data_IF_580257906450
#
_entry.id   IF_580257906450
#
_cell.length_a   1.000
_cell.length_b   1.000
_cell.length_c   1.000
_cell.angle_alpha   90.00
_cell.angle_beta   90.00
_cell.angle_gamma   90.00
#
_symmetry.space_group_name_H-M   'P 1'
#
loop_
_entity.id
_entity.type
_entity.pdbx_description
1 polymer ?
#
# COMPACT_ATOMS: atom_id res chain seq x y z
N UNK A 1 -10.58 25.02 -75.15
CA UNK A 1 -10.50 24.54 -73.69
C UNK A 1 -10.02 23.43 -73.25
N UNK A 2 -8.86 23.72 -72.33
CA UNK A 2 -7.49 22.98 -71.68
C UNK A 2 -8.17 21.84 -70.92
N UNK A 3 -7.17 21.08 -70.47
CA UNK A 3 -7.79 19.45 -69.10
C UNK A 3 -8.17 18.71 -69.94
N UNK A 4 -7.31 17.22 -70.24
CA UNK A 4 -7.71 15.65 -69.94
C UNK A 4 -6.16 15.27 -70.11
N UNK A 5 -4.73 16.31 -69.52
CA UNK A 5 -3.50 14.91 -69.99
C UNK A 5 -3.33 14.47 -68.78
N UNK A 6 -3.40 14.81 -67.45
CA UNK A 6 -3.25 14.41 -66.21
C UNK A 6 -3.75 13.18 -65.47
N UNK A 7 -4.89 12.59 -65.64
CA UNK A 7 -5.11 11.40 -64.96
C UNK A 7 -4.31 10.37 -65.60
N UNK A 8 -3.93 9.98 -66.17
CA UNK A 8 -3.46 8.71 -66.94
C UNK A 8 -1.51 8.45 -66.29
N UNK A 9 -1.14 9.18 -65.97
CA UNK A 9 0.33 9.07 -65.02
C UNK A 9 0.08 9.06 -64.02
N UNK A 10 -0.81 9.00 -62.95
CA UNK A 10 -0.86 8.63 -61.53
C UNK A 10 -1.21 7.26 -61.18
N UNK A 11 -2.48 6.87 -62.52
CA UNK A 11 -2.96 5.41 -62.41
C UNK A 11 -1.49 4.38 -62.53
N UNK A 12 -0.45 4.61 -63.23
CA UNK A 12 1.35 3.99 -63.49
C UNK A 12 2.37 4.01 -62.36
N UNK A 13 2.23 5.48 -61.52
CA UNK A 13 2.80 5.04 -60.61
C UNK A 13 2.21 4.89 -59.49
N UNK A 14 1.33 4.04 -59.36
CA UNK A 14 0.30 4.21 -58.71
C UNK A 14 0.59 2.26 -58.13
N UNK A 15 0.22 1.52 -59.23
CA UNK A 15 0.37 0.80 -59.89
C UNK A 15 1.79 0.17 -59.74
N UNK A 16 3.14 0.73 -59.95
CA UNK A 16 4.08 0.39 -59.36
C UNK A 16 4.66 0.44 -57.94
N UNK A 17 3.71 1.25 -57.22
CA UNK A 17 3.95 1.14 -55.90
C UNK A 17 3.50 0.37 -54.82
N UNK A 18 2.25 -0.49 -55.61
CA UNK A 18 1.47 -1.99 -55.17
C UNK A 18 2.66 -2.77 -54.90
N UNK A 19 3.17 -3.26 -55.65
CA UNK A 19 4.42 -4.54 -55.51
C UNK A 19 5.57 -3.71 -54.28
N UNK A 20 5.85 -2.68 -54.29
CA UNK A 20 6.96 -2.05 -53.43
C UNK A 20 5.99 -2.07 -52.08
N UNK A 21 4.62 -1.87 -51.49
CA UNK A 21 3.70 -2.04 -50.38
C UNK A 21 3.75 -3.11 -49.94
N UNK A 22 3.41 -3.88 -51.03
CA UNK A 22 2.92 -5.32 -50.69
C UNK A 22 4.93 -6.08 -49.96
N UNK A 23 5.91 -5.59 -50.94
CA UNK A 23 6.80 -6.09 -50.03
C UNK A 23 7.15 -5.62 -49.09
N UNK A 24 6.93 -4.74 -48.05
CA UNK A 24 7.17 -3.17 -47.36
C UNK A 24 6.48 -4.11 -45.91
N UNK A 25 5.48 -4.23 -46.40
CA UNK A 25 4.14 -4.77 -45.22
C UNK A 25 4.77 -6.44 -45.48
N UNK A 26 4.83 -7.26 -45.77
CA UNK A 26 5.53 -8.96 -45.72
C UNK A 26 6.34 -8.55 -44.94
N UNK A 27 7.82 -7.72 -44.99
CA UNK A 27 9.04 -7.90 -43.97
C UNK A 27 8.50 -7.44 -43.22
N UNK A 28 7.12 -6.74 -42.99
CA UNK A 28 7.03 -5.89 -41.27
C UNK A 28 6.22 -6.93 -40.54
N UNK A 29 5.45 -7.30 -41.26
CA UNK A 29 4.81 -8.85 -41.04
C UNK A 29 5.74 -9.96 -40.31
N UNK A 30 6.91 -10.32 -41.35
CA UNK A 30 7.74 -11.47 -40.61
C UNK A 30 8.43 -10.84 -39.85
N UNK A 31 8.98 -9.27 -39.67
CA UNK A 31 10.06 -8.96 -38.83
C UNK A 31 8.66 -8.60 -37.49
N UNK A 32 7.62 -8.55 -37.27
CA UNK A 32 6.72 -8.56 -36.03
C UNK A 32 6.53 -10.01 -35.81
N UNK A 33 6.36 -11.23 -36.77
CA UNK A 33 6.54 -12.48 -36.00
C UNK A 33 7.65 -12.50 -35.26
N UNK A 34 9.06 -12.55 -35.80
CA UNK A 34 10.45 -12.55 -34.89
C UNK A 34 10.52 -12.19 -34.07
N UNK A 35 9.92 -10.57 -34.11
CA UNK A 35 9.81 -10.03 -32.65
C UNK A 35 8.97 -10.76 -31.69
N UNK A 36 7.81 -10.89 -31.83
CA UNK A 36 6.72 -12.20 -31.41
C UNK A 36 7.57 -13.36 -30.82
N UNK A 37 8.40 -14.22 -31.85
CA UNK A 37 9.31 -15.34 -30.81
C UNK A 37 10.49 -14.85 -30.37
N UNK A 38 10.83 -13.64 -30.75
CA UNK A 38 12.11 -13.15 -29.53
C UNK A 38 11.82 -12.46 -28.43
N UNK A 39 10.47 -12.28 -28.29
CA UNK A 39 9.96 -11.56 -27.03
C UNK A 39 9.83 -12.15 -26.29
N UNK A 40 10.18 -12.37 -25.36
CA UNK A 40 10.09 -13.60 -24.28
C UNK A 40 8.49 -13.36 -23.88
N UNK A 41 8.30 -14.70 -24.02
CA UNK A 41 6.43 -14.71 -23.77
C UNK A 41 5.79 -14.12 -22.05
N UNK A 42 5.53 -12.92 -21.49
CA UNK A 42 5.07 -12.65 -20.66
C UNK A 42 4.54 -14.11 -19.77
N UNK A 43 5.51 -14.61 -19.00
CA UNK A 43 5.50 -15.87 -18.54
C UNK A 43 3.58 -15.57 -17.52
N UNK A 44 2.46 -16.00 -17.79
CA UNK A 44 1.89 -15.29 -17.36
C UNK A 44 1.23 -16.74 -16.39
N UNK A 45 2.43 -16.93 -15.63
CA UNK A 45 2.19 -17.56 -14.51
C UNK A 45 1.46 -17.43 -13.44
N UNK A 46 0.21 -16.83 -13.61
CA UNK A 46 -0.78 -15.78 -12.50
C UNK A 46 -2.00 -16.04 -13.07
N UNK A 47 -2.40 -17.48 -13.20
CA UNK A 47 -4.08 -17.88 -13.58
C UNK A 47 -4.34 -17.92 -12.06
N UNK A 48 -5.12 -17.10 -11.61
CA UNK A 48 -5.92 -17.23 -10.53
C UNK A 48 -6.41 -18.29 -10.23
N UNK A 49 -6.82 -19.33 -11.00
CA UNK A 49 -7.58 -20.48 -11.01
C UNK A 49 -5.96 -21.38 -10.26
N UNK A 50 -5.64 -21.10 -10.90
CA UNK A 50 -4.24 -22.15 -9.99
C UNK A 50 -3.61 -22.24 -8.39
N UNK A 51 -3.81 -20.60 -8.68
CA UNK A 51 -3.85 -20.08 -7.03
C UNK A 51 -4.64 -21.14 -6.19
N UNK A 52 -5.88 -20.86 -6.27
CA UNK A 52 -6.63 -21.68 -5.53
C UNK A 52 -6.74 -22.96 -5.46
N UNK A 53 -6.24 -23.69 -6.29
CA UNK A 53 -5.69 -25.48 -6.41
C UNK A 53 -5.04 -25.48 -5.35
N UNK A 54 -3.78 -25.01 -5.39
CA UNK A 54 -2.99 -24.99 -4.44
C UNK A 54 -3.07 -24.56 -3.14
N UNK A 55 -4.02 -23.90 -2.77
CA UNK A 55 -4.14 -23.28 -1.58
C UNK A 55 -5.09 -24.09 -1.04
N UNK A 56 -5.90 -25.10 -1.55
CA UNK A 56 -6.47 -26.38 -1.19
C UNK A 56 -6.01 -27.35 -1.02
N UNK A 57 -4.71 -27.91 -1.57
CA UNK A 57 -4.27 -29.15 -1.72
C UNK A 57 -3.03 -29.14 -0.65
N UNK A 58 -2.38 -27.87 0.33
CA UNK A 58 -1.68 -27.40 1.41
C UNK A 58 -2.30 -27.32 2.38
N UNK A 59 -3.54 -27.31 2.80
CA UNK A 59 -4.18 -27.53 3.79
C UNK A 59 -5.15 -28.81 4.31
N UNK A 60 -4.45 -29.51 3.97
CA UNK A 60 -4.71 -31.00 4.28
C UNK A 60 -4.01 -32.13 4.87
N UNK A 61 -2.88 -31.36 5.44
CA UNK A 61 -2.04 -32.16 6.22
C UNK A 61 -2.11 -32.13 7.60
N UNK A 62 -2.44 -32.88 8.77
CA UNK A 62 -2.47 -33.31 10.32
C UNK A 62 -2.45 -32.03 11.14
N UNK A 63 -3.71 -31.55 11.03
CA UNK A 63 -3.91 -31.14 12.81
C UNK A 63 -4.94 -31.89 13.37
N UNK A 64 -4.95 -32.20 14.93
CA UNK A 64 -5.66 -33.12 15.06
C UNK A 64 -7.45 -32.36 15.48
N UNK A 65 -8.23 -33.46 15.47
CA UNK A 65 -9.84 -33.17 15.31
C UNK A 65 -9.81 -32.92 17.30
N UNK A 66 -9.96 -31.56 17.31
CA UNK A 66 -10.58 -31.17 18.45
C UNK A 66 -12.13 -30.66 18.30
N UNK A 67 -13.38 -31.26 18.46
CA UNK A 67 -14.27 -30.85 18.18
C UNK A 67 -15.09 -30.11 19.40
N UNK A 68 -14.58 -28.69 19.10
CA UNK A 68 -15.65 -27.98 20.39
C UNK A 68 -16.42 -27.05 19.11
N UNK A 69 -17.33 -26.59 19.11
CA UNK A 69 -18.24 -26.05 17.89
C UNK A 69 -18.18 -24.78 18.57
N UNK A 70 -16.91 -24.46 18.20
CA UNK A 70 -16.66 -22.89 18.02
C UNK A 70 -16.93 -22.10 16.29
N UNK A 71 -17.09 -20.72 16.17
CA UNK A 71 -17.62 -19.83 14.94
C UNK A 71 -15.98 -19.99 14.58
N UNK A 72 -15.41 -20.54 13.42
CA UNK A 72 -14.14 -20.42 12.76
C UNK A 72 -13.20 -18.84 13.00
N UNK A 73 -12.98 -18.52 13.92
CA UNK A 73 -12.21 -17.28 14.24
C UNK A 73 -11.15 -17.00 13.14
N UNK A 74 -11.18 -16.10 12.33
CA UNK A 74 -9.98 -15.72 11.09
C UNK A 74 -9.05 -15.12 11.61
N UNK A 75 -8.21 -15.73 11.93
CA UNK A 75 -6.51 -15.34 12.25
C UNK A 75 -6.05 -15.26 11.18
N UNK A 76 -5.01 -14.30 10.85
CA UNK A 76 -3.70 -14.36 10.22
C UNK A 76 -2.47 -14.82 10.82
N UNK A 77 -2.53 -16.25 10.11
CA UNK A 77 -1.28 -17.38 10.72
C UNK A 77 -0.13 -16.29 11.43
N UNK A 78 0.03 -16.25 12.32
CA UNK A 78 1.28 -16.11 13.25
C UNK A 78 2.67 -16.16 12.48
N UNK A 79 2.66 -17.32 11.68
CA UNK A 79 3.84 -17.75 10.44
C UNK A 79 3.50 -17.26 9.37
N UNK A 80 3.91 -16.12 9.05
CA UNK A 80 3.39 -15.72 7.85
C UNK A 80 4.18 -16.78 6.64
N UNK A 81 3.39 -18.01 6.52
CA UNK A 81 3.95 -18.82 5.28
C UNK A 81 4.77 -18.19 4.69
N UNK A 82 5.42 -18.67 4.23
CA UNK A 82 6.89 -18.52 3.55
C UNK A 82 6.44 -19.49 2.19
N UNK A 83 5.26 -18.69 1.08
CA UNK A 83 5.25 -19.23 0.11
C UNK A 83 6.58 -18.45 -0.43
N UNK A 84 7.55 -19.28 -1.05
CA UNK A 84 8.81 -19.43 -1.93
C UNK A 84 8.59 -17.61 -2.74
N UNK A 85 7.42 -17.35 -3.20
CA UNK A 85 6.78 -16.11 -3.24
C UNK A 85 7.16 -14.87 -2.31
N UNK A 86 7.93 -14.35 -1.88
CA UNK A 86 8.13 -12.82 -1.45
C UNK A 86 7.34 -11.67 -2.83
N UNK A 87 6.40 -11.45 -3.02
CA UNK A 87 6.42 -10.59 -3.28
C UNK A 87 6.82 -9.28 -3.28
N UNK A 88 7.35 -9.07 -2.46
CA UNK A 88 8.50 -7.54 -2.65
C UNK A 88 9.79 -7.99 -3.02
N UNK A 89 10.31 -9.06 -3.41
CA UNK A 89 11.46 -9.69 -4.04
C UNK A 89 10.79 -10.05 -5.32
N UNK A 90 9.93 -10.15 -5.74
CA UNK A 90 9.19 -10.29 -7.11
C UNK A 90 10.45 -9.19 -7.98
N UNK A 91 10.41 -9.87 -9.42
CA UNK A 91 11.41 -8.47 -10.47
C UNK A 91 10.63 -7.88 -10.75
N UNK A 92 9.19 -7.91 -10.39
CA UNK A 92 8.53 -6.51 -10.72
C UNK A 92 8.33 -5.31 -8.97
N UNK A 93 9.01 -5.90 -7.95
CA UNK A 93 8.96 -5.15 -6.91
C UNK A 93 9.53 -3.68 -6.67
N UNK A 94 10.37 -3.53 -8.30
CA UNK A 94 11.32 -2.16 -8.33
C UNK A 94 10.56 -1.35 -9.38
N UNK A 95 9.23 -1.87 -9.87
CA UNK A 95 8.10 -0.51 -10.13
C UNK A 95 7.19 -0.14 -9.62
N UNK A 96 6.66 -0.56 -8.02
CA UNK A 96 6.53 -0.25 -7.06
C UNK A 96 6.89 0.59 -6.24
N UNK A 97 7.02 1.95 -6.73
CA UNK A 97 7.75 2.97 -5.50
C UNK A 97 6.62 3.96 -5.25
N UNK A 98 7.23 5.06 -4.16
CA UNK A 98 6.29 6.01 -3.89
C UNK A 98 6.07 7.05 -4.89
N UNK A 99 4.52 7.86 -4.98
CA UNK A 99 4.54 8.50 -5.86
C UNK A 99 5.14 9.83 -5.63
N UNK A 100 5.28 10.00 -4.85
CA UNK A 100 5.73 11.45 -4.33
C UNK A 100 7.79 11.40 -3.06
N UNK A 101 8.58 11.95 -3.70
CA UNK A 101 9.84 12.69 -3.17
C UNK A 101 9.67 13.45 -2.41
N UNK A 102 9.87 13.62 -0.95
CA UNK A 102 10.41 14.65 0.25
C UNK A 102 10.86 15.93 -0.60
N UNK A 103 10.36 16.79 -0.66
CA UNK A 103 11.38 17.97 -1.03
C UNK A 103 12.22 18.79 -0.22
N UNK A 104 13.22 19.32 -0.82
CA UNK A 104 14.41 19.72 0.01
C UNK A 104 14.15 20.65 1.49
N UNK A 105 12.82 21.25 1.26
CA UNK A 105 12.09 21.94 2.34
C UNK A 105 11.67 21.16 3.67
N UNK A 106 11.33 19.33 3.36
CA UNK A 106 10.86 18.98 4.20
C UNK A 106 11.51 18.50 4.99
N UNK A 107 11.78 19.23 6.35
CA UNK A 107 12.46 19.09 7.33
C UNK A 107 12.59 17.65 7.68
N UNK A 108 13.23 17.31 8.47
CA UNK A 108 13.45 16.11 9.27
C UNK A 108 12.74 15.62 10.38
N UNK A 109 12.12 14.14 10.77
CA UNK A 109 11.14 13.91 12.00
C UNK A 109 12.15 14.63 13.39
N UNK A 110 13.20 14.14 13.28
CA UNK A 110 14.19 14.84 14.65
C UNK A 110 13.92 16.37 15.22
N UNK A 111 14.15 16.82 13.94
CA UNK A 111 13.86 18.40 14.11
C UNK A 111 12.89 19.30 14.25
N UNK A 112 11.63 18.44 13.90
CA UNK A 112 10.32 19.05 13.84
C UNK A 112 9.70 18.50 15.39
N UNK A 113 9.67 17.51 15.84
CA UNK A 113 9.12 16.59 16.70
C UNK A 113 9.30 17.09 17.85
N UNK A 114 8.52 17.20 18.37
CA UNK A 114 8.22 17.99 20.12
C UNK A 114 8.09 16.80 20.66
N UNK A 115 9.26 17.28 22.01
CA UNK A 115 9.13 16.12 23.38
C UNK A 115 8.09 16.42 23.52
N UNK A 116 7.60 15.18 24.43
CA UNK A 116 6.26 14.55 25.55
C UNK A 116 5.18 15.26 24.93
N UNK A 117 5.16 14.82 23.62
CA UNK A 117 3.82 14.80 22.87
C UNK A 117 3.96 13.37 21.93
N UNK A 118 2.74 12.67 22.54
CA UNK A 118 2.58 11.33 22.26
C UNK A 118 1.28 10.62 21.49
N UNK A 119 1.20 10.61 20.20
CA UNK A 119 -0.12 10.07 19.62
C UNK A 119 -0.50 8.86 19.70
N UNK A 120 -1.57 8.40 20.35
CA UNK A 120 -2.00 6.92 20.29
C UNK A 120 -2.88 6.83 19.36
N UNK A 121 -3.04 6.00 18.53
CA UNK A 121 -4.11 5.82 17.57
C UNK A 121 -4.52 4.45 17.57
N UNK A 122 -5.77 4.55 17.56
CA UNK A 122 -6.73 3.21 17.18
C UNK A 122 -7.33 3.84 15.85
N UNK A 123 -7.29 2.33 14.73
CA UNK A 123 -7.96 2.36 13.69
C UNK A 123 -8.77 1.23 13.63
N UNK A 124 -10.40 1.81 13.28
CA UNK A 124 -11.39 1.10 13.54
C UNK A 124 -11.93 1.26 11.52
N UNK A 125 -13.13 -0.23 11.71
CA UNK A 125 -13.56 -0.18 10.59
C UNK A 125 -12.70 -1.44 9.68
N UNK A 126 -13.02 -2.08 8.22
CA UNK A 126 -12.93 -3.20 7.98
C UNK A 126 -11.22 -3.17 7.40
N UNK A 127 -10.74 -3.92 6.53
CA UNK A 127 -9.26 -3.98 6.42
C UNK A 127 -8.80 -2.48 5.48
N UNK A 128 -9.59 -2.50 4.19
CA UNK A 128 -9.30 -0.98 3.72
C UNK A 128 -9.71 0.31 4.45
N UNK A 129 -10.41 0.09 5.36
CA UNK A 129 -10.35 1.72 6.49
C UNK A 129 -9.75 1.81 6.99
N UNK A 130 -9.34 0.53 8.05
CA UNK A 130 -7.66 0.60 8.88
C UNK A 130 -6.11 0.51 7.54
N UNK A 131 -6.48 0.71 6.73
CA UNK A 131 -5.30 0.73 5.99
C UNK A 131 -5.20 2.52 5.59
N UNK A 132 -6.15 2.88 5.31
CA UNK A 132 -6.44 4.41 5.17
C UNK A 132 -6.17 5.19 6.86
N UNK A 133 -6.83 4.48 7.44
CA UNK A 133 -6.62 5.03 9.22
C UNK A 133 -5.30 4.98 9.80
N UNK A 134 -4.27 4.12 9.34
CA UNK A 134 -2.76 3.94 9.68
C UNK A 134 -1.72 5.07 8.76
N UNK A 135 -3.02 5.42 7.64
CA UNK A 135 -2.04 6.64 6.86
C UNK A 135 -2.51 7.77 7.29
N UNK A 136 -3.43 8.27 7.92
CA UNK A 136 -3.75 9.32 8.36
C UNK A 136 -3.33 9.57 10.08
N UNK A 137 -2.68 8.20 10.68
CA UNK A 137 -2.14 8.11 11.71
C UNK A 137 -0.59 8.86 11.31
N UNK A 138 0.27 8.03 10.40
CA UNK A 138 1.51 8.74 10.22
C UNK A 138 1.24 10.69 10.17
N UNK A 139 0.22 11.04 9.11
CA UNK A 139 0.33 12.83 8.62
C UNK A 139 -0.09 13.19 9.56
N UNK A 140 -0.98 12.87 10.75
CA UNK A 140 -1.93 13.20 11.47
C UNK A 140 -0.42 13.58 12.85
N UNK A 141 0.36 13.17 12.93
CA UNK A 141 1.86 12.60 13.47
C UNK A 141 2.50 13.68 13.05
N UNK A 142 3.16 13.76 12.06
CA UNK A 142 3.27 14.88 11.42
C UNK A 142 2.51 16.23 10.93
N UNK A 143 1.87 16.02 11.53
CA UNK A 143 1.28 17.98 11.42
C UNK A 143 1.15 18.20 12.43
N UNK A 144 0.93 17.76 13.84
CA UNK A 144 0.76 17.96 14.82
C UNK A 144 2.44 18.17 15.89
N UNK A 145 3.45 17.57 14.54
CA UNK A 145 4.89 17.48 15.19
C UNK A 145 4.89 16.74 16.46
N UNK A 146 4.21 15.31 16.71
CA UNK A 146 4.12 14.36 18.08
C UNK A 146 4.89 13.29 17.29
N UNK A 147 4.91 12.90 18.60
CA UNK A 147 6.06 11.01 17.98
C UNK A 147 4.21 10.22 18.59
N UNK A 148 4.20 9.15 17.04
CA UNK A 148 3.63 8.37 16.83
C UNK A 148 4.03 7.21 17.75
N UNK A 149 2.79 6.20 18.59
CA UNK A 149 2.69 4.79 19.03
C UNK A 149 2.41 4.25 17.87
N UNK A 150 3.74 2.97 17.97
CA UNK A 150 2.48 2.15 16.66
C UNK A 150 0.99 1.87 16.66
N UNK A 151 0.60 1.83 15.61
CA UNK A 151 -1.29 1.83 15.78
C UNK A 151 -1.58 0.58 16.25
N UNK A 152 -2.99 0.21 17.06
CA UNK A 152 -3.57 -0.42 17.43
C UNK A 152 -4.90 -0.72 16.41
N UNK A 153 -4.89 -1.71 15.82
CA UNK A 153 -6.02 -2.07 15.08
C UNK A 153 -7.78 -2.45 15.90
N UNK A 154 -8.39 -2.51 15.46
CA UNK A 154 -10.13 -2.60 15.88
C UNK A 154 -10.32 -3.95 15.50
N UNK A 155 -9.86 -4.82 16.72
CA UNK A 155 -10.42 -6.05 16.40
C UNK A 155 -11.92 -6.61 16.59
N UNK A 156 -12.79 -5.62 17.14
CA UNK A 156 -14.25 -5.72 17.69
C UNK A 156 -14.98 -5.39 17.03
N UNK A 157 -15.28 -4.07 15.72
CA UNK A 157 -16.51 -3.40 15.69
C UNK A 157 -16.66 -3.99 14.07
N UNK A 158 -15.83 -4.50 13.12
CA UNK A 158 -15.68 -4.79 11.36
C UNK A 158 -14.83 -6.13 11.52
N UNK A 159 -13.03 -6.01 11.92
CA UNK A 159 -12.59 -6.56 11.66
C UNK A 159 -12.10 -7.85 12.58
N UNK A 160 -13.00 -9.07 12.27
CA UNK A 160 -13.13 -10.70 13.69
C UNK A 160 -11.55 -10.68 13.94
N UNK A 161 -10.62 -10.48 13.21
CA UNK A 161 -9.35 -10.96 13.91
C UNK A 161 -8.92 -10.11 14.80
N UNK A 162 -8.35 -11.19 15.51
CA UNK A 162 -7.24 -10.53 17.26
C UNK A 162 -6.30 -10.17 17.41
N UNK A 163 -5.53 -10.00 16.01
CA UNK A 163 -4.17 -10.09 15.57
C UNK A 163 -4.13 -8.73 16.09
N UNK A 164 -2.41 -8.70 16.56
CA UNK A 164 -2.29 -6.81 16.52
C UNK A 164 -1.60 -6.74 15.06
N UNK A 165 -1.07 -5.28 15.83
CA UNK A 165 -0.50 -4.48 14.59
C UNK A 165 0.82 -5.40 14.12
N UNK A 166 1.23 -5.69 15.15
CA UNK A 166 3.09 -6.55 14.65
C UNK A 166 2.86 -7.89 14.24
N UNK A 167 1.62 -8.83 14.58
CA UNK A 167 0.72 -9.86 14.07
C UNK A 167 1.34 -10.09 12.59
N UNK A 168 0.72 -8.54 12.27
CA UNK A 168 0.34 -8.36 10.65
C UNK A 168 1.46 -7.86 10.05
N UNK A 169 2.12 -6.57 10.08
CA UNK A 169 2.88 -6.36 10.10
C UNK A 169 4.46 -6.16 10.42
N UNK A 170 5.63 -5.77 9.66
CA UNK A 170 7.17 -5.20 9.68
C UNK A 170 7.16 -4.13 10.92
N UNK A 171 7.06 -4.31 11.75
CA UNK A 171 7.10 -3.34 12.87
C UNK A 171 8.21 -2.37 13.35
N UNK A 172 9.17 -2.90 12.57
CA UNK A 172 10.76 -2.72 12.29
C UNK A 172 11.12 -2.14 10.93
N UNK A 173 10.61 -2.65 10.14
CA UNK A 173 10.28 -2.19 8.84
C UNK A 173 9.21 -0.75 8.75
N UNK A 174 8.33 -0.62 9.47
CA UNK A 174 7.63 0.44 9.61
C UNK A 174 8.30 1.99 10.27
N UNK A 175 9.10 1.39 11.17
CA UNK A 175 9.55 2.39 11.48
C UNK A 175 10.78 2.84 11.57
N UNK A 176 11.38 2.28 10.87
CA UNK A 176 12.79 2.82 9.64
C UNK A 176 12.55 3.35 8.27
N UNK A 177 11.76 2.80 7.67
CA UNK A 177 11.02 2.80 6.51
C UNK A 177 10.56 5.10 6.96
N UNK A 178 9.91 5.40 7.91
CA UNK A 178 9.41 6.64 7.90
C UNK A 178 10.06 7.25 9.15
N UNK A 179 11.19 6.94 9.60
CA UNK A 179 11.94 7.55 10.16
C UNK A 179 12.45 9.16 10.22
N UNK A 180 12.89 9.36 8.73
CA UNK A 180 12.92 10.73 8.17
C UNK A 180 11.82 11.65 8.60
N UNK A 181 10.30 11.00 8.15
CA UNK A 181 9.13 11.85 8.33
C UNK A 181 8.46 12.32 9.61
N UNK A 182 8.69 10.53 10.23
CA UNK A 182 7.72 11.15 11.74
C UNK A 182 8.56 10.08 12.72
N UNK A 183 8.43 10.53 13.88
CA UNK A 183 9.26 9.64 14.93
C UNK A 183 8.16 8.48 15.65
N UNK A 184 8.16 7.46 15.44
CA UNK A 184 7.77 6.03 15.54
C UNK A 184 8.45 5.54 17.31
N UNK A 185 7.28 5.01 18.34
CA UNK A 185 8.25 4.32 18.91
C UNK A 185 6.74 3.13 19.34
N UNK A 186 7.68 1.54 19.65
CA UNK A 186 6.66 0.63 19.89
C UNK A 186 5.78 0.78 20.93
N UNK A 187 5.95 1.45 21.94
CA UNK A 187 5.47 1.53 23.14
C UNK A 187 5.34 2.81 23.71
N UNK A 188 4.15 3.75 24.92
CA UNK A 188 4.69 4.95 25.20
C UNK A 188 5.44 4.59 26.06
N UNK A 189 5.96 5.54 26.75
CA UNK A 189 7.58 5.51 27.69
C UNK A 189 7.02 5.92 29.37
N UNK A 190 7.38 5.15 30.34
CA UNK A 190 6.51 5.60 31.35
C UNK A 190 7.44 6.82 32.02
N UNK A 191 6.57 7.75 32.39
CA UNK A 191 7.16 9.23 33.05
C UNK A 191 7.02 8.52 34.54
N UNK A 192 8.29 8.65 35.19
CA UNK A 192 8.77 8.66 36.75
C UNK A 192 7.72 7.76 37.33
N UNK A 193 8.13 6.14 36.75
CA UNK A 193 7.60 4.64 36.99
C UNK A 193 5.84 5.01 36.76
N UNK A 194 4.80 6.18 36.74
CA UNK A 194 3.62 6.27 36.23
C UNK A 194 3.20 5.95 34.59
N UNK A 195 1.88 4.64 34.81
CA UNK A 195 1.32 5.17 33.28
C UNK A 195 0.46 5.88 33.23
N UNK A 196 0.33 6.53 32.01
CA UNK A 196 -0.06 7.73 31.30
C UNK A 196 -1.36 7.38 31.30
N UNK A 197 -2.50 8.36 31.77
CA UNK A 197 -3.69 8.59 31.10
C UNK A 197 -3.77 9.03 30.14
N UNK A 198 -4.17 8.48 28.86
CA UNK A 198 -4.14 9.01 27.49
C UNK A 198 -5.73 9.57 27.27
N UNK A 199 -6.13 10.74 27.18
CA UNK A 199 -6.99 11.37 26.42
C UNK A 199 -7.77 10.67 25.19
N UNK A 200 -8.88 10.50 25.42
CA UNK A 200 -9.85 9.58 23.69
C UNK A 200 -10.71 10.29 23.37
N UNK A 201 -10.35 10.59 22.60
CA UNK A 201 -11.28 11.66 21.17
C UNK A 201 -11.39 10.94 19.77
N UNK A 202 -12.57 11.15 18.84
CA UNK A 202 -13.08 11.56 17.68
C UNK A 202 -12.43 11.90 16.83
N UNK A 203 -11.43 11.75 16.04
CA UNK A 203 -11.45 12.66 15.10
C UNK A 203 -12.46 12.57 14.09
N UNK A 204 -13.40 13.43 13.26
CA UNK A 204 -13.87 13.09 12.03
C UNK A 204 -13.59 12.64 10.89
N UNK A 205 -14.40 12.49 9.97
CA UNK A 205 -13.44 11.56 9.01
C UNK A 205 -13.10 12.98 7.80
N UNK A 206 -12.13 12.30 7.18
CA UNK A 206 -11.43 13.67 5.90
C UNK A 206 -11.10 15.27 6.57
N UNK A 207 -10.56 15.04 7.74
CA UNK A 207 -9.90 16.06 8.89
C UNK A 207 -8.79 16.30 8.22
N UNK A 208 -8.97 17.63 7.98
CA UNK A 208 -7.71 18.65 7.04
C UNK A 208 -6.69 19.06 8.18
N UNK A 209 -5.51 19.52 7.65
CA UNK A 209 -4.50 20.21 8.28
C UNK A 209 -4.81 21.25 9.48
N UNK A 210 -5.60 22.20 9.29
CA UNK A 210 -6.70 23.25 10.20
C UNK A 210 -7.51 22.57 11.27
N UNK A 211 -8.29 21.36 10.67
CA UNK A 211 -9.53 20.71 11.84
C UNK A 211 -8.09 19.90 12.36
N UNK A 212 -7.03 19.40 12.95
CA UNK A 212 -6.34 18.43 13.37
C UNK A 212 -5.44 19.99 14.34
N UNK A 213 -4.98 21.36 13.86
CA UNK A 213 -4.56 21.86 14.43
C UNK A 213 -5.62 22.66 15.62
N UNK A 214 -6.80 22.65 15.26
CA UNK A 214 -7.42 23.12 15.89
C UNK A 214 -8.21 22.70 17.00
N UNK A 215 -8.63 21.32 16.68
CA UNK A 215 -9.01 20.48 17.47
C UNK A 215 -8.15 19.21 18.28
N UNK A 216 -7.14 19.02 18.07
CA UNK A 216 -6.48 17.93 18.27
C UNK A 216 -5.22 18.63 19.17
N UNK A 217 -4.57 19.56 18.44
CA UNK A 217 -3.68 20.13 19.14
C UNK A 217 -3.88 20.32 20.38
N UNK A 218 -4.86 21.52 20.75
CA UNK A 218 -5.01 21.94 21.87
C UNK A 218 -5.01 21.20 23.20
N UNK A 219 -5.67 19.71 22.90
CA UNK A 219 -6.18 18.68 23.86
C UNK A 219 -4.32 17.80 24.27
N UNK A 220 -3.66 17.82 22.97
CA UNK A 220 -2.52 16.94 23.14
C UNK A 220 -1.68 18.01 23.48
N UNK A 221 -1.67 19.72 23.61
CA UNK A 221 -0.90 19.99 24.07
C UNK A 221 -1.37 19.90 26.03
N UNK A 222 -2.21 19.81 26.39
CA UNK A 222 -2.76 20.06 27.84
C UNK A 222 -2.49 18.48 28.45
N UNK A 223 -2.99 17.46 27.71
CA UNK A 223 -2.77 16.17 28.14
C UNK A 223 -1.14 15.65 27.54
N UNK A 224 -0.42 15.68 26.92
CA UNK A 224 1.01 15.81 26.23
C UNK A 224 0.54 13.67 25.64
N UNK A 225 -0.21 13.66 26.15
CA UNK A 225 -1.02 12.11 25.30
C UNK A 225 -2.22 11.57 24.84
N UNK A 226 -2.62 11.49 23.59
CA UNK A 226 -3.53 11.77 23.36
C UNK A 226 -3.94 10.58 22.21
N UNK A 227 -5.05 9.83 22.92
CA UNK A 227 -5.40 8.60 21.74
C UNK A 227 -6.77 8.80 20.92
N UNK A 228 -6.28 8.64 19.50
CA UNK A 228 -7.48 9.59 18.55
C UNK A 228 -8.28 8.30 17.78
N UNK A 229 -9.37 8.12 17.90
CA UNK A 229 -9.87 7.13 16.76
C UNK A 229 -10.57 7.51 15.51
N UNK A 230 -9.12 6.62 14.84
CA UNK A 230 -9.84 7.28 13.27
C UNK A 230 -10.88 6.59 12.59
N UNK A 231 -12.16 6.64 12.57
CA UNK A 231 -13.16 6.16 11.41
C UNK A 231 -12.92 6.62 10.72
N UNK A 232 -12.48 5.87 9.75
CA UNK A 232 -12.60 6.10 8.03
C UNK A 232 -14.04 5.53 7.21
#
# INVERSE_FOLDING_TARGET
MAFHRRRYHYYNRLRSLVPLISAVSGILLILFGLLSFLAPSPTDSDNPGYLRRQVLKLGNGDDDADNSTGEPVSRVPRGGGRLNLDIWRSRNSKFYYGCSNASKNFAHASVVTKPNRYLLIATSGGLNQQRTGITDAVVAARILNATLVVPKLDQKSFWKDTSDFSEIFDVDWFISFLSNDVKIIKTLPKRGGKTWTPHTMRVPRKCSDRCYQNRVLPVLLKRHVSSLFLTT
#
